data_IF_306626897161
#
_entry.id   IF_306626897161
#
_cell.length_a   1.000
_cell.length_b   1.000
_cell.length_c   1.000
_cell.angle_alpha   90.00
_cell.angle_beta   90.00
_cell.angle_gamma   90.00
#
_symmetry.space_group_name_H-M   'P 1'
#
loop_
_entity.id
_entity.type
_entity.pdbx_description
1 polymer ?
#
# COMPACT_ATOMS: atom_id res chain seq x y z
N UNK A 1 5.02 4.95 -41.35
CA UNK A 1 3.87 5.11 -40.14
C UNK A 1 3.87 4.15 -39.07
N UNK A 2 4.76 4.86 -37.81
CA UNK A 2 4.92 3.96 -36.74
C UNK A 2 3.56 3.69 -36.07
N UNK A 3 3.42 2.31 -36.25
CA UNK A 3 2.36 1.68 -35.71
C UNK A 3 2.92 1.67 -33.96
N UNK A 4 2.28 2.10 -33.46
CA UNK A 4 2.51 2.47 -31.59
C UNK A 4 1.32 1.45 -31.25
N UNK A 5 1.51 -0.16 -31.06
CA UNK A 5 0.83 -1.22 -30.11
C UNK A 5 1.42 -0.61 -28.94
N UNK A 6 0.01 -0.55 -28.95
CA UNK A 6 -0.57 -0.53 -27.48
C UNK A 6 -1.43 -1.94 -26.98
N UNK A 7 -0.09 -2.38 -26.19
CA UNK A 7 -0.74 -4.09 -25.44
C UNK A 7 -1.86 -4.25 -25.04
N UNK A 8 -3.06 -4.77 -25.85
CA UNK A 8 -3.82 -5.32 -25.21
C UNK A 8 -4.28 -5.32 -23.58
N UNK A 9 -4.91 -5.38 -22.81
CA UNK A 9 -5.39 -5.71 -21.30
C UNK A 9 -5.25 -7.44 -21.70
N UNK A 10 -4.78 -8.04 -20.49
CA UNK A 10 -4.68 -9.15 -20.56
C UNK A 10 -5.95 -9.93 -19.87
N UNK A 11 -6.33 -10.79 -20.47
CA UNK A 11 -7.55 -11.72 -19.64
C UNK A 11 -7.41 -13.38 -20.25
N UNK A 12 -6.49 -13.75 -19.34
CA UNK A 12 -6.35 -15.03 -19.20
C UNK A 12 -6.64 -16.13 -18.59
N UNK A 13 -7.21 -17.37 -19.17
CA UNK A 13 -7.70 -18.52 -18.54
C UNK A 13 -7.04 -18.90 -17.36
N UNK A 14 -5.36 -19.68 -17.94
CA UNK A 14 -4.70 -20.10 -17.66
C UNK A 14 -3.14 -19.79 -17.31
N UNK A 15 -2.47 -19.10 -16.96
CA UNK A 15 -1.19 -18.82 -17.20
C UNK A 15 -0.23 -18.74 -16.36
N UNK A 16 0.93 -19.19 -16.16
CA UNK A 16 2.05 -18.48 -15.17
C UNK A 16 2.22 -17.35 -15.13
N UNK A 17 2.14 -16.87 -13.79
CA UNK A 17 2.34 -15.37 -13.59
C UNK A 17 3.52 -15.56 -12.22
N UNK A 18 4.18 -14.61 -12.44
CA UNK A 18 5.58 -14.14 -12.27
C UNK A 18 5.39 -12.96 -11.12
N UNK A 19 5.24 -13.05 -9.51
CA UNK A 19 5.45 -11.98 -8.82
C UNK A 19 6.82 -11.83 -7.86
N UNK A 20 6.99 -10.36 -8.26
CA UNK A 20 8.73 -9.89 -7.14
C UNK A 20 7.70 -9.41 -6.11
N UNK A 21 7.86 -9.95 -4.85
CA UNK A 21 7.41 -9.02 -3.56
C UNK A 21 9.31 -8.84 -3.10
N UNK A 22 9.31 -6.86 -3.23
CA UNK A 22 10.57 -6.75 -2.82
C UNK A 22 10.36 -5.27 -1.56
N UNK A 23 11.12 -5.47 -0.95
CA UNK A 23 11.44 -4.32 0.25
C UNK A 23 11.86 -3.07 -0.81
N UNK A 24 11.64 -2.03 0.24
CA UNK A 24 11.99 -0.91 -0.30
C UNK A 24 13.49 -0.43 -0.29
N UNK A 25 13.94 -1.07 0.79
CA UNK A 25 14.98 -1.04 1.07
C UNK A 25 15.62 -2.72 1.68
N UNK A 26 16.69 -2.63 1.74
CA UNK A 26 17.53 -4.20 1.74
C UNK A 26 16.63 -4.52 3.45
N UNK A 27 16.75 -5.55 3.60
CA UNK A 27 16.12 -6.48 5.05
C UNK A 27 16.53 -7.16 5.45
N UNK A 28 15.38 -8.64 5.73
CA UNK A 28 15.55 -9.77 5.76
C UNK A 28 14.35 -10.53 4.97
N UNK A 29 15.37 -11.67 4.56
CA UNK A 29 14.38 -12.30 3.78
C UNK A 29 13.48 -13.72 4.43
N UNK A 30 12.85 -14.02 4.72
CA UNK A 30 12.19 -15.23 5.72
C UNK A 30 11.62 -16.24 5.45
N UNK A 31 12.18 -16.55 3.72
CA UNK A 31 12.27 -17.81 3.09
C UNK A 31 13.62 -18.16 2.22
N UNK A 32 12.96 -19.55 1.61
CA UNK A 32 13.93 -20.18 0.53
C UNK A 32 12.94 -20.57 -0.70
N UNK A 33 13.82 -20.65 -1.19
CA UNK A 33 13.85 -21.05 -2.53
C UNK A 33 12.75 -22.63 -2.63
N UNK A 34 11.71 -22.77 -3.26
CA UNK A 34 11.19 -24.21 -3.40
C UNK A 34 10.06 -24.06 -2.08
N UNK A 35 10.24 -22.98 -1.22
CA UNK A 35 9.16 -23.27 0.05
C UNK A 35 7.81 -22.71 -1.03
N UNK A 36 6.63 -23.47 -0.68
CA UNK A 36 4.85 -22.88 -0.77
C UNK A 36 4.54 -21.68 0.28
N UNK A 37 3.98 -21.15 -0.51
CA UNK A 37 3.43 -19.23 0.36
C UNK A 37 1.94 -19.49 0.19
N UNK A 38 1.26 -19.45 1.25
CA UNK A 38 -0.06 -18.41 1.18
C UNK A 38 0.15 -16.77 0.99
N UNK A 39 -1.25 -16.46 0.40
CA UNK A 39 -1.04 -14.66 -0.12
C UNK A 39 -0.68 -13.93 1.31
N UNK A 40 -1.10 -14.49 2.61
CA UNK A 40 -0.70 -13.15 3.93
C UNK A 40 0.35 -13.59 3.92
N UNK A 41 1.32 -14.40 3.92
CA UNK A 41 2.61 -14.63 4.06
C UNK A 41 3.69 -13.64 4.10
N UNK A 42 4.34 -13.48 5.34
CA UNK A 42 5.54 -12.11 5.31
C UNK A 42 6.57 -13.33 5.07
N UNK A 43 6.66 -12.79 3.49
CA UNK A 43 8.06 -13.09 2.85
C UNK A 43 9.46 -12.03 3.15
N UNK A 44 9.25 -10.98 3.82
CA UNK A 44 10.41 -10.70 3.60
C UNK A 44 10.32 -9.12 4.60
N UNK A 45 11.24 -8.62 5.59
CA UNK A 45 10.75 -7.23 6.46
C UNK A 45 12.24 -6.40 6.73
N UNK A 46 12.17 -5.15 6.60
CA UNK A 46 12.48 -4.12 6.86
C UNK A 46 12.31 -3.66 7.75
N UNK A 47 13.27 -2.24 8.33
CA UNK A 47 12.89 -0.95 9.44
C UNK A 47 13.61 -0.29 8.51
N UNK A 48 12.75 0.81 7.90
CA UNK A 48 12.72 1.89 7.63
C UNK A 48 13.21 3.46 8.57
N UNK A 49 14.32 4.07 8.29
CA UNK A 49 15.08 4.87 9.57
C UNK A 49 13.72 5.67 9.59
N UNK A 50 13.33 6.39 11.19
CA UNK A 50 12.80 7.13 11.33
C UNK A 50 12.69 8.48 11.26
N UNK A 51 11.92 9.55 10.67
CA UNK A 51 11.84 10.83 10.52
C UNK A 51 12.68 11.50 11.73
N UNK A 52 13.94 11.93 11.35
CA UNK A 52 14.52 13.26 12.06
C UNK A 52 13.75 14.66 12.32
N UNK A 53 13.93 15.25 13.21
CA UNK A 53 13.30 16.47 13.37
C UNK A 53 15.17 17.58 14.16
N UNK A 54 15.05 18.27 13.41
CA UNK A 54 16.21 19.37 14.46
C UNK A 54 15.93 20.44 15.08
N UNK A 55 16.24 20.41 16.08
CA UNK A 55 15.47 21.40 17.33
C UNK A 55 17.50 22.21 17.17
N UNK A 56 16.30 23.73 17.53
CA UNK A 56 18.03 24.69 17.24
C UNK A 56 18.11 25.22 19.35
N UNK A 57 18.88 24.52 19.54
CA UNK A 57 18.89 24.79 21.47
C UNK A 57 19.79 25.36 21.69
N UNK A 58 20.76 26.04 21.04
CA UNK A 58 21.23 27.50 20.20
C UNK A 58 20.30 28.31 20.72
N UNK A 59 19.18 28.80 19.97
CA UNK A 59 17.98 30.04 20.11
C UNK A 59 17.14 29.33 21.23
N UNK A 60 16.99 28.43 21.04
CA UNK A 60 15.82 27.81 22.90
C UNK A 60 16.21 28.18 23.82
N UNK A 61 17.62 28.45 24.25
CA UNK A 61 18.27 28.06 25.76
C UNK A 61 19.06 29.60 25.50
N UNK A 62 19.28 30.33 24.37
CA UNK A 62 20.09 31.69 24.67
C UNK A 62 21.50 31.67 24.74
N UNK A 63 22.04 30.37 24.35
CA UNK A 63 23.07 30.24 24.54
C UNK A 63 24.05 30.23 23.31
N UNK A 64 25.86 30.22 23.57
CA UNK A 64 26.41 30.32 22.13
C UNK A 64 26.24 28.72 21.41
N UNK A 65 26.46 28.53 20.03
CA UNK A 65 26.51 27.20 19.55
C UNK A 65 27.80 26.03 20.09
N UNK A 66 28.49 26.81 20.33
CA UNK A 66 29.70 25.95 21.71
C UNK A 66 29.38 25.45 22.45
N UNK A 67 28.25 26.05 22.88
CA UNK A 67 27.98 25.46 24.54
C UNK A 67 26.90 24.64 24.90
N UNK A 68 26.25 23.90 23.50
CA UNK A 68 24.92 23.50 23.43
C UNK A 68 25.06 22.02 24.24
N UNK A 69 26.33 21.57 23.52
CA UNK A 69 26.45 20.23 24.74
C UNK A 69 26.34 20.35 25.81
N UNK A 70 27.34 21.39 26.46
CA UNK A 70 26.95 21.51 27.84
C UNK A 70 26.00 21.25 28.82
N UNK A 71 24.85 21.81 27.78
CA UNK A 71 23.24 22.09 28.49
C UNK A 71 22.26 20.83 28.04
N UNK A 72 22.92 19.73 27.62
CA UNK A 72 22.13 18.44 27.07
C UNK A 72 22.30 17.98 28.12
N UNK A 73 20.42 17.14 28.32
CA UNK A 73 20.87 16.48 29.47
C UNK A 73 20.11 14.66 29.51
N UNK A 74 20.18 14.68 27.90
CA UNK A 74 20.59 13.75 27.30
C UNK A 74 21.74 13.01 26.84
N UNK A 75 22.00 11.83 26.36
CA UNK A 75 23.49 11.30 25.90
C UNK A 75 23.01 11.03 24.31
N UNK A 76 23.68 10.86 23.46
CA UNK A 76 23.59 10.10 21.64
C UNK A 76 23.34 8.75 22.02
N UNK A 77 22.45 8.60 21.27
CA UNK A 77 21.30 7.28 21.12
C UNK A 77 20.48 7.13 22.33
N UNK A 78 20.44 8.15 23.88
CA UNK A 78 19.72 7.42 24.61
C UNK A 78 18.36 8.00 24.22
N UNK A 79 17.06 7.11 24.55
CA UNK A 79 15.93 7.33 24.52
C UNK A 79 14.98 8.12 25.06
N UNK A 80 14.46 8.90 24.46
CA UNK A 80 13.78 10.32 24.75
C UNK A 80 11.96 10.54 24.37
N UNK A 81 11.19 10.68 25.66
CA UNK A 81 9.72 10.62 25.03
C UNK A 81 9.42 12.33 24.96
N UNK A 82 8.46 11.74 24.37
CA UNK A 82 7.86 13.45 24.20
C UNK A 82 7.03 14.28 25.09
N UNK A 83 7.98 15.66 25.18
CA UNK A 83 7.59 16.30 26.48
C UNK A 83 8.36 16.20 27.49
N UNK A 84 9.65 15.00 27.28
CA UNK A 84 10.91 15.15 28.59
C UNK A 84 11.98 16.39 28.36
N UNK A 85 12.50 16.90 29.08
CA UNK A 85 13.33 18.13 29.06
C UNK A 85 14.84 17.33 28.90
N UNK A 86 15.30 17.60 27.59
CA UNK A 86 16.77 17.51 26.47
C UNK A 86 17.74 18.19 27.04
N UNK A 87 17.53 19.39 27.30
CA UNK A 87 18.65 20.78 27.29
C UNK A 87 17.68 21.56 28.83
N UNK A 88 19.29 21.93 29.38
CA UNK A 88 18.59 23.00 30.40
C UNK A 88 19.42 24.03 30.30
N UNK A 89 19.89 25.46 30.24
CA UNK A 89 20.55 26.42 30.25
C UNK A 89 21.02 26.28 31.84
N UNK A 90 22.31 26.86 31.90
CA UNK A 90 23.03 27.17 33.20
C UNK A 90 22.29 28.12 33.90
N UNK A 91 21.35 29.49 33.18
CA UNK A 91 20.73 30.85 34.10
C UNK A 91 22.16 31.51 34.40
N UNK A 92 21.49 32.61 34.89
CA UNK A 92 22.35 33.53 35.15
C UNK A 92 22.05 33.61 36.70
N UNK A 93 23.47 33.23 37.12
CA UNK A 93 23.38 32.56 38.88
C UNK A 93 22.70 31.56 39.43
N UNK A 94 22.20 30.71 38.19
CA UNK A 94 20.95 29.34 38.59
C UNK A 94 19.62 30.10 38.87
N UNK A 95 19.24 31.41 38.54
CA UNK A 95 17.82 31.46 38.30
C UNK A 95 17.83 31.77 36.85
N UNK A 96 16.45 32.13 36.06
CA UNK A 96 15.94 31.48 35.11
C UNK A 96 16.47 30.92 34.43
N UNK A 97 16.63 29.57 34.42
CA UNK A 97 16.92 28.26 33.81
C UNK A 97 15.51 28.44 32.43
N UNK A 98 16.11 28.13 30.99
CA UNK A 98 15.19 27.81 29.99
C UNK A 98 15.87 26.17 29.83
N UNK A 99 14.42 25.86 29.44
CA UNK A 99 14.71 24.46 29.46
C UNK A 99 13.56 24.07 27.78
N UNK A 100 14.50 23.02 27.12
CA UNK A 100 14.02 22.47 25.91
C UNK A 100 13.67 21.67 25.89
N UNK A 101 12.28 20.97 25.58
CA UNK A 101 11.42 19.44 25.35
C UNK A 101 11.57 19.03 24.29
N UNK A 102 11.74 17.31 24.41
CA UNK A 102 11.54 17.05 23.34
C UNK A 102 9.80 16.74 22.83
N UNK A 103 9.73 17.52 21.16
CA UNK A 103 8.66 17.37 20.54
C UNK A 103 8.04 16.41 20.15
N UNK A 104 8.88 14.72 20.05
CA UNK A 104 8.56 13.75 20.01
C UNK A 104 9.30 12.80 20.79
N UNK A 105 8.86 11.86 21.06
CA UNK A 105 9.37 10.06 20.99
C UNK A 105 10.40 9.62 19.98
N UNK A 106 11.54 9.42 20.76
CA UNK A 106 12.86 8.97 19.61
C UNK A 106 14.19 9.07 20.49
N UNK A 107 14.92 9.25 19.87
CA UNK A 107 16.14 9.03 20.53
C UNK A 107 17.11 10.29 20.17
N UNK A 108 18.19 10.98 21.14
CA UNK A 108 19.27 12.19 20.35
C UNK A 108 19.89 11.41 19.28
N UNK A 109 20.31 11.61 17.83
CA UNK A 109 21.11 11.12 16.80
C UNK A 109 22.15 11.59 17.21
N UNK A 110 22.11 13.46 16.86
CA UNK A 110 23.83 13.65 16.61
C UNK A 110 23.50 15.33 17.85
N UNK A 111 24.40 16.33 18.02
CA UNK A 111 24.86 17.26 18.45
C UNK A 111 26.05 18.04 17.60
N UNK A 112 25.31 19.45 17.03
CA UNK A 112 26.42 19.85 16.23
C UNK A 112 26.71 21.35 17.50
N UNK A 113 27.60 21.07 17.59
CA UNK A 113 28.26 22.80 18.21
C UNK A 113 28.83 23.42 17.56
N UNK A 114 28.83 23.34 16.02
CA UNK A 114 28.93 24.44 14.68
C UNK A 114 27.99 25.14 14.84
N UNK A 115 26.37 24.38 14.47
CA UNK A 115 25.51 24.97 14.39
C UNK A 115 24.66 25.57 15.51
N UNK A 116 24.82 24.66 16.80
CA UNK A 116 23.52 25.08 18.11
C UNK A 116 22.64 24.39 17.86
N UNK A 117 22.60 23.18 16.99
CA UNK A 117 20.85 21.86 16.55
C UNK A 117 21.59 20.91 17.16
N UNK A 118 20.45 20.22 17.49
CA UNK A 118 20.30 18.72 18.11
C UNK A 118 19.48 17.77 17.10
N UNK A 119 19.97 16.85 16.73
CA UNK A 119 18.87 16.21 15.49
C UNK A 119 18.42 14.78 16.63
N UNK A 120 16.69 14.90 16.45
CA UNK A 120 16.11 14.02 16.92
C UNK A 120 15.52 12.36 16.05
N UNK A 121 15.89 11.37 16.57
CA UNK A 121 15.57 10.39 15.22
C UNK A 121 13.96 9.88 16.13
N UNK A 122 12.95 10.01 15.09
CA UNK A 122 12.03 8.52 15.76
C UNK A 122 12.31 7.21 15.86
N UNK A 123 11.54 6.40 16.24
CA UNK A 123 11.77 5.05 16.27
C UNK A 123 11.75 5.00 14.69
N UNK A 124 12.38 3.36 14.28
CA UNK A 124 12.25 2.56 12.52
C UNK A 124 10.97 2.52 12.89
N UNK A 125 10.55 2.73 11.32
CA UNK A 125 9.16 1.79 10.96
C UNK A 125 9.54 1.12 10.28
N UNK A 126 8.68 -0.32 11.02
CA UNK A 126 8.82 -1.81 10.37
C UNK A 126 7.97 -1.80 9.27
N UNK A 127 8.81 -2.10 8.25
CA UNK A 127 7.80 -2.62 6.86
C UNK A 127 7.62 -4.62 7.00
N UNK A 128 7.08 -4.81 6.19
CA UNK A 128 6.66 -6.04 6.05
C UNK A 128 5.94 -6.44 4.33
N UNK A 129 6.35 -6.89 3.65
CA UNK A 129 6.38 -7.13 2.35
C UNK A 129 5.13 -8.71 2.78
N UNK A 130 4.06 -9.24 2.18
CA UNK A 130 3.31 -10.29 2.12
C UNK A 130 3.66 -11.15 0.61
N UNK A 131 3.57 -12.35 0.30
CA UNK A 131 3.16 -12.96 -0.65
C UNK A 131 2.39 -12.34 -1.58
N UNK A 132 0.90 -11.69 -1.62
CA UNK A 132 0.12 -11.24 -2.56
C UNK A 132 -0.65 -12.64 -3.18
N UNK A 133 0.02 -13.69 -3.60
CA UNK A 133 -0.16 -14.69 -3.82
C UNK A 133 -0.18 -16.04 -3.48
N UNK A 134 -0.86 -17.34 -3.63
CA UNK A 134 -0.20 -18.52 -2.98
C UNK A 134 0.79 -18.53 -4.28
N UNK A 135 1.78 -19.56 -3.95
CA UNK A 135 2.65 -20.10 -5.55
C UNK A 135 4.34 -20.91 -4.39
N UNK A 136 5.01 -21.27 -5.38
CA UNK A 136 6.23 -21.20 -4.96
C UNK A 136 7.56 -20.37 -4.87
N UNK A 137 8.05 -20.22 -4.16
CA UNK A 137 9.36 -18.99 -4.01
C UNK A 137 10.24 -19.75 -5.25
N UNK A 138 10.41 -19.36 -6.20
CA UNK A 138 11.17 -20.02 -7.41
C UNK A 138 12.85 -18.60 -7.56
N UNK A 139 12.82 -18.03 -6.59
CA UNK A 139 13.96 -16.85 -6.35
C UNK A 139 14.18 -16.24 -5.32
N UNK A 140 15.42 -16.00 -4.79
CA UNK A 140 15.16 -15.20 -3.09
C UNK A 140 16.01 -13.74 -4.18
N UNK A 141 15.44 -12.81 -3.51
CA UNK A 141 16.25 -11.66 -4.26
C UNK A 141 17.27 -11.50 -3.23
N UNK A 142 18.61 -10.65 -3.11
CA UNK A 142 19.50 -10.51 -2.02
C UNK A 142 18.88 -9.59 -1.25
N UNK A 143 18.44 -10.12 -0.15
CA UNK A 143 18.14 -8.65 1.43
C UNK A 143 17.26 -7.97 0.77
N UNK A 144 16.45 -8.31 -0.59
CA UNK A 144 15.47 -7.28 -1.12
C UNK A 144 13.86 -8.06 -0.88
N UNK A 145 14.25 -9.30 -1.19
CA UNK A 145 12.76 -9.77 -1.14
C UNK A 145 12.35 -10.98 -1.93
N UNK A 146 11.86 -11.38 -2.66
CA UNK A 146 11.64 -13.14 -3.07
C UNK A 146 10.71 -12.84 -4.83
N UNK A 147 10.77 -13.76 -5.62
CA UNK A 147 10.23 -14.25 -6.40
C UNK A 147 9.33 -15.09 -6.76
N UNK A 148 7.79 -14.82 -6.53
CA UNK A 148 6.75 -15.98 -6.61
C UNK A 148 6.39 -16.39 -7.78
N UNK A 149 6.49 -17.73 -8.00
CA UNK A 149 5.47 -18.16 -9.56
C UNK A 149 4.56 -18.95 -8.81
N UNK A 150 3.41 -18.95 -9.84
CA UNK A 150 2.04 -19.90 -9.64
C UNK A 150 1.48 -19.76 -10.89
N UNK A 151 0.80 -20.50 -11.40
CA UNK A 151 0.21 -20.80 -11.93
C UNK A 151 -1.60 -20.77 -11.71
N UNK A 152 -2.43 -19.61 -12.81
CA UNK A 152 -3.86 -19.16 -12.70
C UNK A 152 -4.50 -18.14 -13.51
N UNK A 153 -5.76 -18.09 -13.14
CA UNK A 153 -6.44 -16.58 -14.05
C UNK A 153 -5.46 -15.97 -13.61
N UNK A 154 -5.42 -14.56 -14.82
CA UNK A 154 -5.82 -13.33 -14.80
C UNK A 154 -5.97 -12.70 -15.34
N UNK A 155 -6.73 -11.42 -14.98
CA UNK A 155 -7.70 -10.54 -15.67
C UNK A 155 -6.68 -9.12 -15.20
N UNK A 156 -6.67 -8.24 -16.23
CA UNK A 156 -6.19 -7.06 -16.06
C UNK A 156 -7.35 -5.64 -16.20
N UNK A 157 -7.19 -4.60 -15.79
CA UNK A 157 -7.86 -3.67 -15.52
C UNK A 157 -7.34 -2.48 -16.46
N UNK A 158 -8.16 -1.74 -17.24
CA UNK A 158 -7.43 -0.53 -17.94
C UNK A 158 -7.69 0.59 -16.65
N UNK A 159 -7.74 1.35 -15.71
CA UNK A 159 -7.85 1.64 -14.42
C UNK A 159 -7.99 1.16 -13.09
N UNK A 160 -7.23 1.38 -12.12
CA UNK A 160 -8.05 0.47 -10.63
C UNK A 160 -7.53 1.81 -9.78
N UNK A 161 -8.02 1.85 -8.76
CA UNK A 161 -7.73 2.40 -7.36
C UNK A 161 -7.60 1.31 -6.43
N UNK A 162 -6.56 1.73 -5.21
CA UNK A 162 -6.65 1.28 -3.83
C UNK A 162 -5.52 0.17 -4.46
N UNK A 163 -4.47 -0.04 -3.22
CA UNK A 163 -3.49 -1.66 -3.08
C UNK A 163 -4.09 -2.74 -3.09
N UNK A 164 -3.47 -3.26 -2.54
CA UNK A 164 -3.55 -4.95 -2.78
C UNK A 164 -4.20 -5.36 -1.73
N UNK A 165 -5.25 -6.38 -2.05
CA UNK A 165 -6.03 -6.70 -1.35
C UNK A 165 -5.81 -8.79 -1.68
N UNK A 166 -6.46 -9.33 -0.57
CA UNK A 166 -7.21 -10.83 -1.20
C UNK A 166 -8.75 -10.85 -0.45
N UNK A 167 -9.23 -12.09 -1.22
CA UNK A 167 -10.27 -12.88 -0.73
C UNK A 167 -11.41 -13.50 -1.29
N UNK A 168 -12.64 -13.88 -1.12
CA UNK A 168 -13.03 -14.79 -1.90
C UNK A 168 -14.22 -14.41 -3.32
N UNK A 169 -13.71 -14.88 -4.21
CA UNK A 169 -14.30 -13.94 -5.05
C UNK A 169 -16.14 -14.35 -5.03
N UNK A 170 -16.65 -13.14 -5.05
CA UNK A 170 -18.42 -13.65 -5.04
C UNK A 170 -19.00 -12.44 -6.61
N UNK A 171 -19.76 -13.35 -7.03
CA UNK A 171 -20.33 -13.01 -8.46
C UNK A 171 -21.57 -12.04 -7.84
N UNK A 172 -21.76 -10.62 -8.11
CA UNK A 172 -23.15 -9.94 -7.56
C UNK A 172 -23.80 -9.33 -9.28
N UNK A 173 -23.33 -9.52 -9.92
CA UNK A 173 -24.11 -8.70 -10.94
C UNK A 173 -24.18 -10.44 -11.69
N UNK A 174 -25.60 -10.35 -12.43
CA UNK A 174 -26.32 -11.98 -13.09
C UNK A 174 -25.31 -11.59 -14.73
N UNK A 175 -25.23 -10.90 -14.96
CA UNK A 175 -24.68 -10.64 -16.67
C UNK A 175 -23.93 -8.89 -16.19
N UNK A 176 -23.12 -9.24 -17.48
CA UNK A 176 -21.85 -8.18 -17.96
C UNK A 176 -22.59 -6.46 -17.88
N UNK A 177 -24.16 -6.59 -18.26
CA UNK A 177 -24.65 -5.82 -18.53
C UNK A 177 -25.08 -4.87 -16.95
N UNK A 178 -25.11 -5.69 -15.73
CA UNK A 178 -26.18 -5.14 -14.53
C UNK A 178 -25.23 -4.11 -13.91
N UNK A 179 -25.89 -3.23 -13.34
CA UNK A 179 -25.01 -2.40 -12.18
C UNK A 179 -24.83 -2.80 -11.21
N UNK A 180 -23.70 -2.31 -10.70
CA UNK A 180 -24.15 -3.05 -8.71
C UNK A 180 -24.55 -1.77 -8.30
N UNK A 181 -25.39 -2.00 -7.22
CA UNK A 181 -26.20 -1.30 -6.62
C UNK A 181 -26.36 -1.53 -4.91
N UNK A 182 -26.44 -0.66 -4.45
CA UNK A 182 -26.44 -0.93 -2.54
C UNK A 182 -27.12 -2.12 -1.79
N UNK A 183 -28.84 -2.17 -2.63
CA UNK A 183 -29.33 -3.28 -1.81
C UNK A 183 -28.33 -4.54 -2.25
N UNK A 184 -27.55 -4.59 -3.27
CA UNK A 184 -26.80 -5.65 -3.68
C UNK A 184 -25.93 -6.58 -2.79
N UNK A 185 -25.62 -5.30 -1.73
CA UNK A 185 -24.08 -5.73 -0.47
C UNK A 185 -24.70 -5.67 0.81
N UNK A 186 -24.32 -6.50 1.35
CA UNK A 186 -24.97 -6.80 2.92
C UNK A 186 -23.44 -7.29 3.90
N UNK A 187 -23.35 -7.67 5.09
CA UNK A 187 -22.34 -8.05 5.70
C UNK A 187 -22.06 -9.03 5.33
N UNK A 188 -22.57 -9.64 4.94
CA UNK A 188 -22.03 -11.35 4.38
C UNK A 188 -20.73 -11.01 3.26
N UNK A 189 -20.80 -10.20 2.44
CA UNK A 189 -19.39 -9.79 1.42
C UNK A 189 -18.60 -9.24 2.18
N UNK A 190 -18.57 -9.01 3.29
CA UNK A 190 -17.51 -8.45 4.50
C UNK A 190 -15.90 -9.14 4.25
N UNK A 191 -14.88 -8.54 3.46
CA UNK A 191 -13.75 -9.55 3.33
C UNK A 191 -13.49 -9.75 1.79
N UNK A 192 -14.10 -9.89 1.00
CA UNK A 192 -14.60 -10.70 -0.29
C UNK A 192 -14.69 -9.16 -1.46
N UNK A 193 -14.22 -10.44 -2.58
CA UNK A 193 -13.93 -9.30 -3.60
C UNK A 193 -15.22 -9.93 -4.58
N UNK A 194 -15.95 -8.77 -5.37
CA UNK A 194 -17.46 -8.28 -5.47
C UNK A 194 -17.23 -8.25 -7.45
N UNK A 195 -17.98 -9.03 -7.66
CA UNK A 195 -17.25 -9.18 -9.45
C UNK A 195 -19.06 -8.25 -9.73
N UNK A 196 -18.83 -7.06 -9.96
CA UNK A 196 -19.85 -6.05 -10.87
C UNK A 196 -20.17 -6.41 -12.09
N UNK A 197 -20.80 -5.96 -12.78
CA UNK A 197 -21.32 -5.69 -14.43
C UNK A 197 -20.56 -4.45 -15.16
N UNK A 198 -21.75 -3.81 -15.10
CA UNK A 198 -21.19 -2.33 -15.93
C UNK A 198 -20.85 -1.20 -15.16
N UNK A 199 -21.64 -1.18 -14.12
CA UNK A 199 -21.56 0.03 -13.24
C UNK A 199 -21.58 -0.19 -11.88
N UNK A 200 -20.60 0.84 -10.92
CA UNK A 200 -21.49 1.15 -9.69
C UNK A 200 -21.19 2.92 -9.40
N UNK A 201 -22.30 3.29 -8.84
CA UNK A 201 -21.53 5.01 -8.69
C UNK A 201 -21.22 4.91 -7.20
N UNK A 202 -20.70 6.33 -6.20
CA UNK A 202 -20.00 6.19 -5.62
C UNK A 202 -20.52 5.86 -4.06
N UNK A 203 -22.11 6.30 -4.03
CA UNK A 203 -22.65 5.83 -3.07
C UNK A 203 -22.66 4.27 -2.39
N UNK A 204 -22.58 3.26 -3.58
CA UNK A 204 -22.30 1.62 -3.49
C UNK A 204 -20.88 1.55 -3.23
N UNK A 205 -19.90 2.35 -3.62
CA UNK A 205 -18.49 1.89 -3.34
C UNK A 205 -18.89 1.78 -1.68
N UNK A 206 -19.02 3.52 -1.40
CA UNK A 206 -18.52 4.26 0.06
C UNK A 206 -19.57 3.11 0.49
N UNK A 207 -20.62 2.81 0.69
CA UNK A 207 -21.41 1.43 1.70
C UNK A 207 -20.48 -0.03 1.14
N UNK A 208 -19.92 -0.69 0.05
CA UNK A 208 -18.76 -1.45 0.80
C UNK A 208 -17.67 -1.08 1.31
N UNK A 209 -17.13 -0.21 1.41
CA UNK A 209 -16.40 0.15 2.01
C UNK A 209 -16.79 0.14 3.73
N UNK A 210 -17.80 0.65 4.00
CA UNK A 210 -18.05 0.52 5.17
C UNK A 210 -18.71 -0.97 5.59
N UNK A 211 -18.70 -2.15 4.48
CA UNK A 211 -19.07 -3.19 5.23
C UNK A 211 -17.56 -3.91 4.96
N UNK A 212 -16.74 -3.30 4.68
CA UNK A 212 -15.36 -4.16 5.27
C UNK A 212 -15.22 -4.78 3.05
N UNK A 213 -15.58 -4.64 2.33
CA UNK A 213 -15.84 -5.64 1.17
C UNK A 213 -13.62 -5.45 0.89
N UNK A 214 -13.82 -6.47 0.45
CA UNK A 214 -11.95 -6.31 -0.17
C UNK A 214 -11.76 -5.77 -1.31
N UNK A 215 -12.42 -5.88 -2.17
CA UNK A 215 -12.31 -5.28 -3.93
C UNK A 215 -13.38 -5.33 -4.58
N UNK A 216 -13.02 -4.44 -5.85
CA UNK A 216 -14.67 -4.66 -6.80
C UNK A 216 -14.35 -4.52 -7.95
N UNK A 217 -14.36 -5.45 -8.88
CA UNK A 217 -14.17 -5.54 -10.39
C UNK A 217 -15.28 -5.36 -11.08
N UNK A 218 -15.52 -3.97 -12.26
CA UNK A 218 -16.78 -3.52 -12.47
C UNK A 218 -15.95 -3.23 -14.12
N UNK A 219 -17.05 -3.12 -14.99
CA UNK A 219 -16.86 -2.42 -16.03
C UNK A 219 -16.47 -1.05 -16.56
N UNK A 220 -17.46 -0.13 -15.38
CA UNK A 220 -17.23 1.39 -15.46
C UNK A 220 -17.11 2.15 -14.06
N UNK A 221 -16.65 3.32 -13.99
CA UNK A 221 -17.12 4.31 -13.05
C UNK A 221 -16.97 5.80 -13.43
N UNK A 222 -17.42 6.49 -12.65
CA UNK A 222 -17.39 8.02 -13.19
C UNK A 222 -16.01 8.54 -12.92
N UNK A 223 -15.72 9.31 -13.99
CA UNK A 223 -13.73 9.88 -13.46
C UNK A 223 -14.23 10.92 -12.51
N UNK A 224 -15.11 11.64 -11.99
CA UNK A 224 -15.84 12.92 -11.22
C UNK A 224 -15.16 11.77 -9.95
N UNK A 225 -16.23 10.81 -9.45
CA UNK A 225 -16.16 10.01 -8.19
C UNK A 225 -14.84 9.57 -7.56
N UNK A 226 -14.02 9.03 -8.79
CA UNK A 226 -13.02 8.73 -8.20
C UNK A 226 -11.94 9.89 -7.76
N UNK A 227 -11.93 11.18 -8.12
CA UNK A 227 -11.46 12.17 -7.77
C UNK A 227 -11.54 12.49 -6.48
N UNK A 228 -12.78 11.86 -6.09
CA UNK A 228 -13.66 12.16 -4.86
C UNK A 228 -13.01 11.54 -3.74
N UNK A 229 -13.32 10.04 -4.41
CA UNK A 229 -12.28 9.44 -3.65
C UNK A 229 -11.04 9.38 -3.10
N UNK A 230 -10.27 9.12 -4.22
CA UNK A 230 -8.95 9.78 -4.11
C UNK A 230 -8.58 11.28 -3.28
N UNK A 231 -9.23 11.86 -2.96
CA UNK A 231 -9.04 13.30 -2.61
C UNK A 231 -8.67 14.01 -3.56
N UNK A 232 -8.07 14.04 -4.78
CA UNK A 232 -7.32 15.32 -5.65
C UNK A 232 -7.88 14.58 -7.07
N UNK A 233 -7.34 15.52 -8.22
CA UNK A 233 -7.83 15.13 -9.46
C UNK A 233 -6.69 13.73 -9.99
N UNK A 234 -7.24 13.10 -10.92
CA UNK A 234 -7.05 12.20 -11.29
C UNK A 234 -5.90 12.99 -12.39
N UNK A 235 -4.44 12.60 -12.53
CA UNK A 235 -3.08 13.18 -13.36
C UNK A 235 -2.39 13.68 -12.46
N UNK A 236 -1.91 13.89 -11.00
CA UNK A 236 -1.08 14.34 -10.28
C UNK A 236 -0.28 13.20 -9.97
N UNK A 237 -0.39 11.93 -9.81
CA UNK A 237 0.07 10.92 -9.33
C UNK A 237 -0.70 9.92 -8.44
N UNK A 238 -1.61 8.83 -9.60
CA UNK A 238 -2.12 8.08 -8.79
C UNK A 238 -0.76 6.60 -8.40
N UNK A 239 -0.43 6.87 -7.17
CA UNK A 239 0.46 5.49 -7.26
C UNK A 239 -0.14 4.22 -6.93
N UNK A 240 -1.52 4.19 -6.42
CA UNK A 240 -2.33 2.78 -6.55
C UNK A 240 -2.62 2.77 -4.93
N UNK A 241 -1.52 3.15 -4.59
CA UNK A 241 -1.30 2.28 -3.07
C UNK A 241 -2.09 3.21 -1.89
N UNK A 242 -2.79 3.92 -2.26
CA UNK A 242 -3.99 4.91 -1.74
C UNK A 242 -4.58 3.98 -0.83
N UNK A 243 -4.79 3.90 0.70
CA UNK A 243 -6.32 3.12 1.56
C UNK A 243 -7.50 4.21 1.01
N UNK A 244 -7.69 3.59 0.22
CA UNK A 244 -9.31 4.19 0.15
C UNK A 244 -10.35 3.40 -0.02
N UNK A 245 -9.77 2.13 0.96
CA UNK A 245 -10.45 0.72 1.54
C UNK A 245 -11.09 -0.51 0.53
N UNK A 246 -11.74 -0.82 -0.53
CA UNK A 246 -11.71 -1.62 -1.31
C UNK A 246 -10.65 -1.43 -2.52
N UNK A 247 -10.60 -2.79 -2.94
CA UNK A 247 -8.96 -2.26 -4.12
C UNK A 247 -10.70 -2.52 -5.60
N UNK A 248 -10.47 -0.95 -6.58
CA UNK A 248 -11.45 -1.10 -7.48
C UNK A 248 -10.63 -1.33 -8.53
N UNK A 249 -11.14 -1.99 -9.50
CA UNK A 249 -10.49 -2.66 -10.91
C UNK A 249 -11.58 -2.17 -12.08
N UNK A 250 -11.77 -1.03 -12.83
CA UNK A 250 -12.53 -0.66 -13.77
C UNK A 250 -11.83 -1.68 -14.98
N UNK A 251 -12.90 -2.19 -15.97
CA UNK A 251 -12.22 -3.12 -16.93
C UNK A 251 -12.24 -2.66 -18.30
N UNK A 252 -12.99 -1.43 -18.24
CA UNK A 252 -13.97 -1.11 -19.46
C UNK A 252 -13.42 0.43 -20.26
N UNK A 253 -13.75 1.44 -18.66
CA UNK A 253 -13.49 2.96 -18.97
C UNK A 253 -14.67 3.58 -18.02
N UNK A 254 -14.36 4.86 -18.03
CA UNK A 254 -15.45 5.82 -17.17
C UNK A 254 -16.76 5.86 -18.28
N UNK A 255 -17.69 5.98 -17.53
CA UNK A 255 -19.10 5.85 -17.63
C UNK A 255 -19.72 4.40 -16.95
N UNK A 256 -21.34 4.29 -17.59
CA UNK A 256 -21.73 2.80 -17.82
C UNK A 256 -20.99 1.97 -19.02
N UNK A 257 -20.58 1.32 -18.72
CA UNK A 257 -20.03 0.45 -19.67
C UNK A 257 -20.23 -1.17 -19.22
N UNK A 258 -20.86 -1.98 -20.26
CA UNK A 258 -20.97 -3.61 -19.59
C UNK A 258 -19.69 -4.14 -19.69
N UNK A 259 -18.95 -4.49 -18.83
CA UNK A 259 -17.95 -5.65 -18.71
C UNK A 259 -18.09 -6.70 -20.14
N UNK A 260 -16.72 -6.31 -20.64
CA UNK A 260 -16.45 -7.46 -22.29
C UNK A 260 -17.03 -9.08 -21.38
N UNK A 261 -17.86 -9.24 -22.35
CA UNK A 261 -18.06 -10.98 -21.84
C UNK A 261 -17.65 -11.53 -22.00
N UNK A 262 -16.30 -12.09 -22.74
CA UNK A 262 -14.99 -12.85 -21.82
C UNK A 262 -14.53 -12.83 -20.54
N UNK A 263 -13.96 -11.00 -20.31
CA UNK A 263 -13.60 -10.99 -18.65
C UNK A 263 -14.73 -11.41 -17.92
N UNK A 264 -16.17 -11.35 -18.19
CA UNK A 264 -17.10 -11.55 -17.15
C UNK A 264 -17.23 -13.31 -16.99
N UNK A 265 -16.92 -13.85 -18.15
CA UNK A 265 -17.68 -14.87 -17.93
C UNK A 265 -16.30 -15.82 -17.76
N UNK A 266 -15.18 -15.84 -17.53
CA UNK A 266 -14.01 -16.39 -16.83
C UNK A 266 -14.21 -15.81 -15.42
N UNK A 267 -14.34 -14.63 -15.03
CA UNK A 267 -14.17 -14.21 -13.49
C UNK A 267 -15.34 -15.15 -12.90
N UNK A 268 -16.86 -14.87 -13.73
CA UNK A 268 -17.84 -15.60 -12.83
C UNK A 268 -17.62 -17.23 -12.85
N UNK A 269 -16.89 -17.63 -13.65
CA UNK A 269 -17.02 -19.18 -13.84
C UNK A 269 -15.62 -19.28 -12.39
N UNK A 270 -14.86 -18.56 -11.57
CA UNK A 270 -14.22 -18.57 -10.48
C UNK A 270 -14.89 -18.02 -9.72
N UNK A 271 -16.29 -18.16 -9.12
CA UNK A 271 -17.04 -17.86 -8.05
C UNK A 271 -16.66 -18.54 -6.97
N UNK A 272 -16.24 -18.06 -5.77
CA UNK A 272 -16.26 -19.41 -4.38
C UNK A 272 -14.62 -19.08 -4.73
N UNK A 273 -13.79 -19.13 -5.82
CA UNK A 273 -12.14 -19.02 -5.63
C UNK A 273 -11.50 -18.16 -4.51
N UNK A 274 -10.32 -18.46 -4.39
CA UNK A 274 -9.82 -17.40 -3.52
C UNK A 274 -8.82 -16.12 -4.12
N UNK A 275 -9.27 -14.89 -4.32
CA UNK A 275 -8.09 -14.17 -5.25
C UNK A 275 -7.34 -12.78 -4.59
N UNK A 276 -6.77 -12.83 -5.60
CA UNK A 276 -5.41 -11.57 -5.07
C UNK A 276 -6.23 -10.87 -6.19
N UNK A 277 -6.49 -9.33 -5.89
CA UNK A 277 -6.92 -8.01 -5.98
C UNK A 277 -5.44 -6.76 -5.83
N UNK A 278 -5.13 -6.16 -6.89
CA UNK A 278 -4.25 -5.30 -6.84
C UNK A 278 -4.77 -3.82 -7.46
N UNK A 279 -5.41 -3.15 -7.47
CA UNK A 279 -6.11 -1.43 -8.08
C UNK A 279 -5.05 -0.66 -8.58
N UNK A 280 -3.26 -1.23 -8.27
CA UNK A 280 -2.75 0.18 -8.20
C UNK A 280 -2.25 0.07 -10.01
N UNK A 281 -2.12 1.53 -10.50
CA UNK A 281 -2.57 2.12 -11.85
C UNK A 281 -1.22 3.05 -11.77
N UNK A 282 -0.26 2.63 -12.71
CA UNK A 282 1.06 3.43 -12.67
C UNK A 282 1.07 4.01 -14.59
N UNK A 283 0.85 4.73 -15.55
CA UNK A 283 1.48 5.36 -16.38
C UNK A 283 2.38 6.07 -16.86
N UNK A 284 3.20 6.77 -15.73
CA UNK A 284 4.14 7.47 -16.47
C UNK A 284 6.00 6.79 -16.59
N UNK A 285 5.91 5.53 -15.96
CA UNK A 285 6.78 4.91 -15.13
C UNK A 285 7.19 3.94 -15.18
N UNK A 286 6.53 3.17 -16.53
CA UNK A 286 5.98 2.32 -16.67
C UNK A 286 4.71 1.48 -16.62
N UNK A 287 4.04 0.59 -17.62
CA UNK A 287 2.61 0.39 -17.40
C UNK A 287 2.15 -0.25 -16.21
N UNK A 288 2.04 -0.47 -14.93
CA UNK A 288 1.59 -0.73 -13.95
C UNK A 288 -0.16 -0.72 -14.26
N UNK A 289 -0.73 -1.93 -14.83
CA UNK A 289 -1.95 -2.39 -14.63
C UNK A 289 -2.84 -2.92 -13.00
N UNK A 290 -3.92 -2.66 -13.16
CA UNK A 290 -4.59 -2.92 -11.91
C UNK A 290 -4.71 -4.49 -12.54
N UNK A 291 -5.17 -5.85 -11.15
CA UNK A 291 -5.13 -6.53 -11.83
C UNK A 291 -5.95 -7.69 -10.85
N UNK A 292 -6.44 -8.75 -11.27
CA UNK A 292 -7.22 -9.88 -10.61
C UNK A 292 -6.57 -11.27 -10.83
N UNK A 293 -5.59 -11.58 -9.53
CA UNK A 293 -5.05 -13.09 -10.15
C UNK A 293 -6.20 -13.87 -9.24
N UNK A 294 -6.26 -14.99 -9.67
CA UNK A 294 -6.86 -16.38 -9.09
C UNK A 294 -6.11 -17.44 -9.42
N UNK A 295 -5.00 -17.62 -7.82
CA UNK A 295 -4.63 -18.90 -8.62
C UNK A 295 -5.38 -20.33 -8.85
N UNK A 296 -4.81 -20.99 -9.48
CA UNK A 296 -5.27 -22.69 -9.30
C UNK A 296 -4.83 -23.04 -8.21
N UNK A 297 -5.20 -23.75 -7.23
CA UNK A 297 -5.17 -24.22 -6.63
C UNK A 297 -4.88 -25.55 -6.77
N UNK A 298 -3.75 -26.25 -6.48
CA UNK A 298 -3.70 -27.55 -6.94
C UNK A 298 -4.93 -28.34 -6.05
N UNK A 299 -6.31 -29.45 -6.39
CA UNK A 299 -6.85 -29.80 -6.17
C UNK A 299 -6.14 -30.75 -5.36
N UNK A 300 -5.88 -31.37 -3.91
CA UNK A 300 -5.55 -32.25 -3.70
C UNK A 300 -6.40 -33.44 -4.10
N UNK A 301 -5.57 -33.93 -5.38
CA UNK A 301 -6.24 -35.78 -5.44
C UNK A 301 -5.68 -36.52 -4.75
#
# INVERSE_FOLDING_TARGET
MSRSYTPGLKVLSRTKIIKKRLLPMKGTVHLKEGDLVDSYKVVASTELPGNVQMLNVSNSLNVEPENITECMLVELDEEISKGQVIAESKGLFGFFKSQLKSPIDGKLANISDVTGQAILSEPPIPVEVKAYTSGVITKIEDEEGVTIETEGVLAQGILGIGGENNGLLRVIASKPSDELTIDMIDESHKGMILLGGSFLNIETFNHAKKIGVAGIVTGGFDYSDISKILGYPLGVAITGSEDVGPSLIITEGFGRISMAERTYSLLSSKEGSFASIDGSTQIRAGVIRPEILIPDTESDD
#
